data_IF_238177652491
#
_entry.id   IF_238177652491
#
_cell.length_a   1.000
_cell.length_b   1.000
_cell.length_c   1.000
_cell.angle_alpha   90.00
_cell.angle_beta   90.00
_cell.angle_gamma   90.00
#
_symmetry.space_group_name_H-M   'P 1'
#
loop_
_entity.id
_entity.type
_entity.pdbx_description
1 polymer ?
#
# COMPACT_ATOMS: atom_id res chain seq x y z
N UNK A 1 14.30 16.19 -20.46
CA UNK A 1 13.09 15.06 -19.56
C UNK A 1 13.05 16.07 -18.32
N UNK A 2 13.70 16.88 -17.46
CA UNK A 2 12.82 17.63 -16.52
C UNK A 2 11.92 18.67 -16.97
N UNK A 3 12.83 19.26 -17.88
CA UNK A 3 11.97 20.27 -18.54
C UNK A 3 10.73 20.43 -19.23
N UNK A 4 10.56 19.15 -20.18
CA UNK A 4 9.27 18.18 -20.49
C UNK A 4 8.04 17.78 -19.04
N UNK A 5 8.66 17.64 -18.09
CA UNK A 5 8.03 17.32 -17.07
C UNK A 5 7.34 18.85 -16.58
N UNK A 6 7.96 19.33 -16.38
CA UNK A 6 7.60 21.14 -15.95
C UNK A 6 6.77 21.57 -16.63
N UNK A 7 6.89 21.30 -18.01
CA UNK A 7 5.99 21.99 -19.55
C UNK A 7 4.73 21.26 -19.57
N UNK A 8 4.41 20.20 -18.81
CA UNK A 8 3.61 19.45 -19.04
C UNK A 8 2.04 19.82 -18.51
N UNK A 9 1.27 19.63 -18.68
CA UNK A 9 -0.53 20.10 -18.33
C UNK A 9 0.02 18.72 -17.40
N UNK A 10 -1.00 19.38 -16.41
CA UNK A 10 -1.14 18.75 -14.65
C UNK A 10 -2.41 17.77 -15.27
N UNK A 11 -2.32 16.64 -14.79
CA UNK A 11 -3.36 15.49 -15.31
C UNK A 11 -5.04 16.50 -14.03
N UNK A 12 -5.62 16.04 -14.36
CA UNK A 12 -7.27 16.01 -13.99
C UNK A 12 -7.40 15.44 -12.81
N UNK A 13 -7.54 16.38 -11.65
CA UNK A 13 -8.03 16.40 -10.03
C UNK A 13 -8.38 15.15 -9.67
N UNK A 14 -9.62 14.30 -10.70
CA UNK A 14 -9.93 13.01 -10.34
C UNK A 14 -9.10 12.23 -10.96
N UNK A 15 -8.14 11.97 -11.60
CA UNK A 15 -7.35 11.20 -12.11
C UNK A 15 -6.32 10.41 -11.20
N UNK A 16 -6.16 8.93 -11.25
CA UNK A 16 -5.15 8.84 -10.06
C UNK A 16 -3.56 8.92 -10.84
N UNK A 17 -2.73 9.75 -9.80
CA UNK A 17 -1.84 9.37 -10.33
C UNK A 17 -0.80 8.62 -10.28
N UNK A 18 -0.81 7.46 -9.41
CA UNK A 18 0.10 6.19 -9.68
C UNK A 18 0.02 5.76 -10.91
N UNK A 19 -1.49 5.67 -11.26
CA UNK A 19 -2.12 5.11 -12.15
C UNK A 19 -1.36 6.18 -14.15
N UNK A 20 -1.14 7.16 -14.05
CA UNK A 20 -1.02 7.80 -14.75
C UNK A 20 0.60 7.15 -14.87
N UNK A 21 1.50 7.17 -13.82
CA UNK A 21 3.64 6.75 -13.81
C UNK A 21 3.14 6.07 -14.72
N UNK A 22 2.33 4.53 -13.90
CA UNK A 22 2.34 3.46 -14.70
C UNK A 22 2.42 3.26 -15.99
N UNK A 23 1.83 4.34 -16.45
CA UNK A 23 1.20 4.34 -18.09
C UNK A 23 2.23 5.27 -18.86
N UNK A 24 3.45 5.17 -17.87
CA UNK A 24 4.79 6.55 -18.51
C UNK A 24 6.21 5.76 -17.51
N UNK A 25 5.96 4.47 -18.00
CA UNK A 25 7.50 3.51 -16.97
C UNK A 25 8.58 4.35 -17.35
N UNK A 26 8.87 4.69 -18.59
CA UNK A 26 10.14 4.58 -19.25
C UNK A 26 10.89 6.62 -18.87
N UNK A 27 10.79 6.61 -17.86
CA UNK A 27 11.63 7.94 -17.33
C UNK A 27 11.84 7.64 -16.15
N UNK A 28 13.24 8.47 -16.04
CA UNK A 28 13.42 8.40 -14.35
C UNK A 28 12.85 9.73 -13.66
N UNK A 29 11.84 10.51 -13.77
CA UNK A 29 10.59 11.19 -13.15
C UNK A 29 9.70 9.92 -13.12
N UNK A 30 9.11 8.81 -13.47
CA UNK A 30 8.60 8.01 -13.18
C UNK A 30 8.93 7.34 -12.03
N UNK A 31 10.19 6.68 -11.77
CA UNK A 31 10.72 6.18 -10.63
C UNK A 31 10.57 6.57 -9.21
N UNK A 32 11.21 7.79 -9.39
CA UNK A 32 10.94 9.17 -8.21
C UNK A 32 9.57 9.41 -7.80
N UNK A 33 8.57 9.12 -8.75
CA UNK A 33 7.22 9.31 -8.89
C UNK A 33 6.52 8.80 -7.80
N UNK A 34 6.64 7.60 -8.83
CA UNK A 34 6.48 6.03 -8.04
C UNK A 34 6.53 5.94 -6.90
N UNK A 35 7.66 5.82 -6.25
CA UNK A 35 8.28 5.37 -5.28
C UNK A 35 7.85 6.69 -3.76
N UNK A 36 7.59 7.95 -4.11
CA UNK A 36 7.04 8.94 -3.29
C UNK A 36 5.52 8.32 -3.39
N UNK A 37 4.77 8.27 -4.58
CA UNK A 37 3.29 8.03 -4.05
C UNK A 37 2.95 6.78 -3.42
N UNK A 38 4.16 5.60 -3.46
CA UNK A 38 3.55 5.11 -2.80
C UNK A 38 4.42 4.61 -1.24
N UNK A 39 4.82 6.09 -0.87
CA UNK A 39 4.97 6.24 0.73
C UNK A 39 3.59 6.37 1.86
N UNK A 40 3.40 6.09 2.54
CA UNK A 40 2.59 6.48 3.38
C UNK A 40 2.97 7.14 4.27
N UNK A 41 2.02 8.75 4.15
CA UNK A 41 2.26 10.14 4.75
C UNK A 41 1.82 10.24 6.37
N UNK A 42 1.26 9.25 6.59
CA UNK A 42 0.78 8.79 8.39
C UNK A 42 0.87 7.35 8.88
N UNK A 43 1.45 7.64 10.09
CA UNK A 43 1.36 5.93 10.57
C UNK A 43 -0.57 5.53 11.10
N UNK A 44 -0.94 5.98 10.48
CA UNK A 44 -2.74 5.76 10.71
C UNK A 44 -2.65 4.33 10.04
N UNK A 45 -2.09 3.83 8.73
CA UNK A 45 -2.26 2.45 8.48
C UNK A 45 -1.43 1.44 9.69
N UNK A 46 -0.41 2.16 10.11
CA UNK A 46 0.30 0.89 11.40
C UNK A 46 -0.55 1.09 12.41
N UNK A 47 -0.87 1.96 13.05
CA UNK A 47 -2.20 2.04 14.05
C UNK A 47 -3.25 0.51 13.56
N UNK A 48 -4.10 1.33 12.80
CA UNK A 48 -5.16 0.54 12.57
C UNK A 48 -4.69 -1.29 12.22
N UNK A 49 -3.51 -1.32 11.83
CA UNK A 49 -2.44 -2.81 11.92
C UNK A 49 -2.58 -3.49 13.51
N UNK A 50 -1.97 -2.71 14.31
CA UNK A 50 -1.53 -2.58 15.49
C UNK A 50 -3.38 -2.88 16.31
N UNK A 51 -4.09 -2.31 16.27
CA UNK A 51 -5.32 -2.07 16.60
C UNK A 51 -5.93 -3.90 16.16
N UNK A 52 -6.14 -3.74 15.06
CA UNK A 52 -6.51 -5.14 14.50
C UNK A 52 -5.79 -6.31 15.31
N UNK A 53 -4.36 -6.55 14.91
CA UNK A 53 -3.36 -7.64 15.96
C UNK A 53 -4.25 -7.52 17.45
N UNK A 54 -4.24 -6.71 18.18
CA UNK A 54 -4.69 -6.56 19.27
C UNK A 54 -6.22 -7.12 19.91
N UNK A 55 -7.15 -6.93 19.05
CA UNK A 55 -8.50 -7.14 19.04
C UNK A 55 -8.10 -9.14 18.78
N UNK A 56 -7.62 -9.98 17.64
CA UNK A 56 -6.97 -10.89 17.13
C UNK A 56 -6.43 -11.28 18.58
N UNK A 57 -5.49 -11.09 19.18
CA UNK A 57 -4.40 -11.23 20.04
C UNK A 57 -5.78 -11.70 21.55
N UNK A 58 -6.68 -10.90 21.86
CA UNK A 58 -7.32 -10.83 22.98
C UNK A 58 -8.57 -12.01 22.65
N UNK A 59 -9.29 -11.36 21.10
CA UNK A 59 -10.70 -12.56 21.20
C UNK A 59 -10.34 -13.51 21.12
N UNK A 60 -9.17 -14.28 20.36
CA UNK A 60 -8.89 -15.58 20.19
C UNK A 60 -8.65 -16.69 21.25
N UNK A 61 -8.19 -15.67 22.65
CA UNK A 61 -8.13 -16.33 24.01
C UNK A 61 -6.70 -17.35 23.80
N UNK A 62 -5.94 -17.83 22.81
CA UNK A 62 -5.24 -18.40 22.49
C UNK A 62 -3.47 -18.17 22.50
N UNK A 63 -2.94 -18.21 23.09
CA UNK A 63 -1.38 -18.08 23.39
C UNK A 63 -0.70 -18.07 21.36
N UNK A 64 -1.04 -17.75 20.72
CA UNK A 64 -0.93 -17.35 19.42
C UNK A 64 0.52 -16.99 20.03
N UNK A 65 1.63 -17.08 19.07
CA UNK A 65 3.32 -17.20 18.62
C UNK A 65 2.81 -16.20 18.13
N UNK A 66 4.12 -15.29 17.85
CA UNK A 66 3.94 -14.14 16.77
C UNK A 66 4.00 -14.01 15.38
N UNK A 67 4.53 -14.98 15.32
CA UNK A 67 4.68 -16.18 13.83
C UNK A 67 3.12 -16.05 13.40
N UNK A 68 2.17 -16.89 13.76
CA UNK A 68 0.83 -17.10 13.77
C UNK A 68 0.15 -15.65 13.44
N UNK A 69 0.28 -15.24 14.66
CA UNK A 69 -0.51 -14.01 14.50
C UNK A 69 0.01 -12.82 12.83
N UNK A 70 1.39 -13.04 13.08
CA UNK A 70 2.06 -12.38 11.24
C UNK A 70 1.04 -12.89 10.43
N UNK A 71 1.02 -13.93 10.20
CA UNK A 71 0.56 -15.18 9.17
C UNK A 71 -1.32 -14.41 9.15
N UNK A 72 -1.85 -14.53 10.16
CA UNK A 72 -3.00 -14.64 10.24
C UNK A 72 -3.51 -12.55 9.95
N UNK A 73 -2.70 -11.62 10.59
CA UNK A 73 -2.74 -10.15 9.75
C UNK A 73 -2.36 -10.43 8.55
N UNK A 74 -1.51 -10.58 8.41
CA UNK A 74 -1.34 -10.84 6.43
C UNK A 74 -3.08 -11.63 5.83
N UNK A 75 -3.10 -12.85 5.54
CA UNK A 75 -4.58 -13.35 5.49
C UNK A 75 -5.63 -12.03 5.42
N UNK A 76 -6.07 -11.72 6.72
CA UNK A 76 -6.86 -10.72 7.20
C UNK A 76 -7.04 -9.46 6.02
N UNK A 77 -5.78 -9.17 5.57
CA UNK A 77 -5.01 -8.13 4.73
C UNK A 77 -5.61 -8.31 3.43
N UNK A 78 -6.10 -9.44 3.13
CA UNK A 78 -6.20 -9.72 1.44
C UNK A 78 -7.43 -9.85 1.44
N UNK A 79 -8.13 -10.04 -0.13
CA UNK A 79 -9.50 -10.28 -0.41
C UNK A 79 -9.31 -12.14 -0.54
N UNK A 80 -10.70 -12.46 -0.75
CA UNK A 80 -10.57 -13.98 -1.10
C UNK A 80 -10.45 -14.06 -2.31
N UNK A 81 -10.55 -13.33 -2.72
CA UNK A 81 -9.79 -13.91 -4.73
C UNK A 81 -8.62 -14.00 -4.28
N UNK A 82 -7.55 -13.30 -3.44
CA UNK A 82 -6.27 -13.25 -3.56
C UNK A 82 -5.76 -14.65 -2.78
N UNK A 83 -6.59 -15.30 -1.99
CA UNK A 83 -6.28 -16.09 -1.16
C UNK A 83 -6.11 -17.37 -2.28
N UNK A 84 -7.36 -17.14 -3.07
CA UNK A 84 -7.03 -18.59 -4.41
C UNK A 84 -5.35 -18.30 -5.39
N UNK A 85 -5.03 -17.13 -5.42
CA UNK A 85 -4.10 -16.40 -6.11
C UNK A 85 -2.52 -16.86 -5.31
N UNK A 86 -2.85 -17.49 -3.94
CA UNK A 86 -1.34 -17.86 -3.19
C UNK A 86 -0.64 -19.24 -3.27
#
# INVERSE_FOLDING_TARGET
>A
KLKCYLNRSVINMSSCPIKFWNNHPNTRISAIANRHFTLVGTSVPSECLFSKAGIILNEARNRLSGKHLNQLLFLNSLSIEDWYAL
#
